data_IF_098161388667
#
_entry.id   IF_098161388667
#
_cell.length_a   1.000
_cell.length_b   1.000
_cell.length_c   1.000
_cell.angle_alpha   90.00
_cell.angle_beta   90.00
_cell.angle_gamma   90.00
#
_symmetry.space_group_name_H-M   'P 1'
#
loop_
_entity.id
_entity.type
_entity.pdbx_description
1 polymer ?
#
# COMPACT_ATOMS: atom_id res chain seq x y z
N UNK A 1 -30.96 -66.27 80.88
CA UNK A 1 -30.19 -66.59 79.34
C UNK A 1 -30.00 -66.06 78.77
N UNK A 2 -28.53 -65.97 77.99
CA UNK A 2 -28.17 -65.06 77.23
C UNK A 2 -27.42 -63.56 78.14
N UNK A 3 -26.89 -64.15 78.23
CA UNK A 3 -25.36 -62.73 78.25
C UNK A 3 -24.74 -61.98 76.45
N UNK A 4 -24.84 -61.13 76.07
CA UNK A 4 -24.62 -61.16 74.93
C UNK A 4 -23.01 -60.95 75.07
N UNK A 5 -22.65 -61.50 73.88
CA UNK A 5 -21.00 -61.56 73.95
C UNK A 5 -21.21 -60.29 73.34
N UNK A 6 -19.80 -59.52 74.79
CA UNK A 6 -19.23 -58.33 73.81
C UNK A 6 -18.25 -58.52 72.53
N UNK A 7 -18.51 -58.01 71.68
CA UNK A 7 -18.06 -57.79 70.48
C UNK A 7 -16.59 -57.55 70.92
N UNK A 8 -15.76 -57.87 70.57
CA UNK A 8 -14.28 -57.89 70.70
C UNK A 8 -13.49 -57.15 69.49
N UNK A 9 -13.23 -55.96 69.70
CA UNK A 9 -12.96 -55.15 68.33
C UNK A 9 -11.20 -54.42 69.32
N UNK A 10 -10.36 -54.60 67.47
CA UNK A 10 -9.14 -54.02 67.76
C UNK A 10 -8.75 -52.97 67.18
N UNK A 11 -8.02 -52.10 67.18
CA UNK A 11 -7.70 -50.94 66.75
C UNK A 11 -6.67 -51.04 65.10
N UNK A 12 -7.03 -50.60 64.21
CA UNK A 12 -6.52 -50.46 63.47
C UNK A 12 -5.20 -49.82 63.04
N UNK A 13 -4.13 -50.38 62.57
CA UNK A 13 -2.35 -49.72 63.02
C UNK A 13 -2.35 -48.18 62.26
N UNK A 14 -3.12 -48.53 61.19
CA UNK A 14 -3.78 -46.71 60.78
C UNK A 14 -4.50 -45.63 61.66
N UNK A 15 -3.64 -45.10 61.69
CA UNK A 15 -5.34 -43.93 63.00
C UNK A 15 -6.04 -42.86 62.20
N UNK A 16 -5.71 -43.08 60.81
CA UNK A 16 -6.62 -42.60 59.69
C UNK A 16 -7.78 -43.21 58.77
N UNK A 17 -7.70 -44.63 59.64
CA UNK A 17 -8.66 -45.32 59.20
C UNK A 17 -10.26 -45.03 59.66
N UNK A 18 -11.00 -45.00 58.78
CA UNK A 18 -12.49 -45.08 59.22
C UNK A 18 -12.62 -45.69 59.94
N UNK A 19 -12.40 -47.22 60.36
CA UNK A 19 -13.18 -48.62 60.88
C UNK A 19 -11.96 -48.71 62.08
N UNK A 20 -11.40 -47.51 62.21
CA UNK A 20 -10.57 -47.40 63.28
C UNK A 20 -10.85 -48.47 64.30
N UNK A 21 -12.00 -48.32 65.50
CA UNK A 21 -12.77 -48.76 66.05
C UNK A 21 -13.69 -49.99 65.96
N UNK A 22 -13.80 -50.39 65.07
CA UNK A 22 -14.78 -51.06 64.20
C UNK A 22 -14.06 -52.77 63.46
N UNK A 23 -12.87 -52.82 63.94
CA UNK A 23 -12.36 -54.25 63.38
C UNK A 23 -12.14 -55.18 64.79
N UNK A 24 -12.97 -56.35 63.86
CA UNK A 24 -13.19 -57.19 64.87
C UNK A 24 -11.95 -58.24 64.47
N UNK A 25 -11.36 -58.32 65.96
CA UNK A 25 -10.27 -58.61 66.85
C UNK A 25 -9.37 -60.43 65.84
N UNK A 26 -10.66 -60.53 65.26
CA UNK A 26 -10.60 -62.36 64.49
C UNK A 26 -10.03 -61.47 62.84
N UNK A 27 -10.09 -60.48 62.69
CA UNK A 27 -10.25 -59.95 61.48
C UNK A 27 -8.69 -58.96 61.08
N UNK A 28 -8.60 -58.55 62.43
CA UNK A 28 -7.53 -57.83 62.33
C UNK A 28 -5.92 -57.99 60.79
N UNK A 29 -5.54 -59.03 61.11
CA UNK A 29 -4.36 -59.35 60.07
C UNK A 29 -5.15 -58.88 58.66
N UNK A 30 -6.42 -59.89 58.40
CA UNK A 30 -6.82 -59.52 56.88
C UNK A 30 -6.80 -58.19 56.67
N UNK A 31 -7.90 -57.37 57.66
CA UNK A 31 -7.65 -55.91 57.43
C UNK A 31 -6.48 -55.14 57.16
N UNK A 32 -5.50 -55.79 58.14
CA UNK A 32 -4.22 -54.52 57.65
C UNK A 32 -3.57 -55.06 56.71
N UNK A 33 -3.82 -55.92 55.80
CA UNK A 33 -3.11 -56.24 54.49
C UNK A 33 -4.16 -55.54 52.90
N UNK A 34 -5.40 -55.10 53.71
CA UNK A 34 -6.78 -54.97 52.82
C UNK A 34 -7.12 -53.19 53.05
N UNK A 35 -6.39 -53.02 54.24
CA UNK A 35 -6.75 -51.40 54.70
C UNK A 35 -6.30 -50.62 53.31
N UNK A 36 -7.31 -49.80 53.15
CA UNK A 36 -7.35 -48.59 52.24
C UNK A 36 -6.45 -47.38 52.73
N UNK A 37 -6.49 -47.54 54.05
CA UNK A 37 -5.31 -46.62 54.45
C UNK A 37 -4.30 -47.14 54.94
N UNK A 38 -3.52 -48.45 54.58
CA UNK A 38 -2.65 -49.27 55.05
C UNK A 38 -1.30 -47.90 53.76
N UNK A 39 0.10 -47.92 55.05
CA UNK A 39 0.98 -47.26 54.42
C UNK A 39 2.32 -47.77 53.19
N UNK A 40 1.91 -47.41 52.17
CA UNK A 40 2.77 -47.78 51.15
C UNK A 40 4.25 -46.67 51.13
N UNK A 41 5.48 -47.40 50.32
CA UNK A 41 6.50 -46.93 50.17
C UNK A 41 6.43 -46.36 48.77
N UNK A 42 7.13 -45.33 48.35
CA UNK A 42 7.34 -44.85 46.73
C UNK A 42 9.12 -45.12 46.68
N UNK A 43 9.05 -46.11 45.76
CA UNK A 43 10.69 -45.96 45.26
C UNK A 43 11.15 -44.54 44.86
N UNK A 44 10.21 -43.74 44.17
CA UNK A 44 10.88 -42.84 43.56
C UNK A 44 10.99 -41.39 44.03
N UNK A 45 10.24 -41.01 45.28
CA UNK A 45 10.41 -40.13 45.84
C UNK A 45 10.73 -40.06 47.24
N UNK A 46 11.21 -41.89 47.87
CA UNK A 46 11.38 -42.21 49.65
C UNK A 46 10.19 -42.17 49.96
N UNK A 47 9.32 -41.46 50.35
CA UNK A 47 7.85 -41.06 50.33
C UNK A 47 6.95 -42.32 51.09
N UNK A 48 6.04 -42.30 52.17
CA UNK A 48 5.45 -43.08 52.51
C UNK A 48 3.75 -42.53 52.36
N UNK A 49 2.90 -43.81 51.98
CA UNK A 49 1.57 -42.85 51.68
C UNK A 49 0.44 -43.93 51.76
N UNK A 50 -0.69 -43.54 52.08
CA UNK A 50 -2.02 -44.29 51.88
C UNK A 50 -2.06 -45.55 50.73
N UNK A 51 -2.35 -46.37 50.84
CA UNK A 51 -2.01 -47.29 49.60
C UNK A 51 -3.91 -46.59 48.53
N UNK A 52 -4.76 -45.95 49.10
CA UNK A 52 -5.80 -45.42 48.53
C UNK A 52 -5.23 -44.53 47.48
N UNK A 53 -4.49 -43.51 48.06
CA UNK A 53 -3.47 -42.81 47.19
C UNK A 53 -1.97 -42.89 46.46
N UNK A 54 -1.84 -44.83 46.67
CA UNK A 54 -0.56 -44.87 45.97
C UNK A 54 -0.44 -44.14 44.43
N UNK A 55 -2.11 -44.71 43.50
CA UNK A 55 -2.27 -44.14 41.87
C UNK A 55 -1.93 -43.28 41.99
N UNK A 56 -2.21 -42.05 41.88
CA UNK A 56 -2.32 -40.90 42.58
C UNK A 56 -1.07 -40.02 42.37
N UNK A 57 -0.55 -40.99 43.54
CA UNK A 57 0.90 -40.24 43.82
C UNK A 57 1.40 -40.77 42.78
N UNK A 58 1.72 -41.54 42.52
CA UNK A 58 2.57 -42.39 41.12
C UNK A 58 2.50 -41.51 40.06
N UNK A 59 1.23 -40.87 39.48
CA UNK A 59 0.89 -39.85 38.11
C UNK A 59 1.53 -38.83 38.93
N UNK A 60 1.56 -38.74 40.25
CA UNK A 60 2.14 -37.17 40.08
C UNK A 60 3.16 -36.91 41.09
N UNK A 61 3.63 -38.02 41.43
CA UNK A 61 4.98 -38.42 41.84
C UNK A 61 5.88 -36.72 40.89
N UNK A 62 6.60 -36.12 41.30
CA UNK A 62 7.08 -34.61 41.59
C UNK A 62 8.31 -35.70 41.44
N UNK A 63 8.96 -36.84 41.86
CA UNK A 63 10.74 -37.20 42.09
C UNK A 63 10.49 -38.25 40.93
N UNK A 64 9.79 -38.38 40.46
CA UNK A 64 9.48 -39.72 39.41
C UNK A 64 10.84 -39.76 38.41
N UNK A 65 11.74 -40.58 38.63
CA UNK A 65 13.05 -40.82 38.05
C UNK A 65 12.62 -40.53 36.10
N UNK A 66 13.02 -39.74 35.50
CA UNK A 66 13.04 -39.74 33.83
C UNK A 66 14.51 -40.13 33.51
N UNK A 67 14.22 -40.89 32.15
CA UNK A 67 15.69 -41.37 31.79
C UNK A 67 15.61 -40.56 30.60
N UNK A 68 16.98 -39.76 30.31
CA UNK A 68 16.95 -39.16 28.97
C UNK A 68 16.78 -40.56 27.74
N UNK A 69 16.51 -39.66 26.51
CA UNK A 69 16.14 -40.25 25.69
C UNK A 69 17.67 -40.96 25.03
N UNK A 70 18.45 -40.18 25.01
CA UNK A 70 19.80 -40.21 24.62
C UNK A 70 20.88 -40.97 24.66
N UNK A 71 21.20 -40.61 26.25
CA UNK A 71 22.59 -40.97 27.14
C UNK A 71 21.76 -41.35 28.03
N UNK A 72 20.56 -42.06 28.27
CA UNK A 72 19.57 -43.39 29.48
C UNK A 72 20.24 -42.68 30.69
N UNK A 73 20.65 -41.23 31.15
CA UNK A 73 21.00 -40.96 32.48
C UNK A 73 19.78 -40.65 32.82
N UNK A 74 19.19 -41.07 34.32
CA UNK A 74 17.88 -41.01 35.36
C UNK A 74 18.50 -39.56 35.70
N UNK A 75 17.12 -38.70 35.80
CA UNK A 75 17.03 -37.84 36.24
C UNK A 75 15.77 -37.38 36.84
N UNK A 76 15.65 -36.43 37.82
CA UNK A 76 14.45 -36.06 38.56
C UNK A 76 13.60 -35.05 38.07
N UNK A 77 12.61 -35.63 37.70
CA UNK A 77 11.49 -34.68 36.77
C UNK A 77 11.64 -33.74 35.81
N UNK A 78 10.96 -33.72 35.09
CA UNK A 78 10.68 -32.63 33.97
C UNK A 78 12.19 -31.22 33.58
N UNK A 79 12.17 -30.93 34.75
CA UNK A 79 13.22 -29.90 34.54
C UNK A 79 14.02 -30.33 34.23
N UNK A 80 14.84 -30.88 35.34
CA UNK A 80 16.05 -31.86 35.51
C UNK A 80 16.53 -32.23 33.80
N UNK A 81 15.43 -33.03 33.18
CA UNK A 81 15.44 -33.55 32.17
C UNK A 81 15.53 -32.78 31.03
N UNK A 82 14.75 -31.61 30.92
CA UNK A 82 14.38 -30.26 30.03
C UNK A 82 16.46 -29.60 30.15
N UNK A 83 16.99 -29.67 31.24
CA UNK A 83 18.06 -28.55 31.09
C UNK A 83 18.81 -29.45 31.20
N UNK A 84 19.12 -31.01 31.49
CA UNK A 84 20.14 -31.68 30.60
C UNK A 84 19.63 -31.87 29.15
N UNK A 85 18.93 -32.05 28.99
CA UNK A 85 18.73 -31.90 27.21
C UNK A 85 19.28 -30.90 26.70
N UNK A 86 19.49 -29.76 27.00
CA UNK A 86 20.14 -28.42 26.47
C UNK A 86 21.75 -29.04 26.41
N UNK A 87 22.05 -29.74 27.17
CA UNK A 87 23.90 -30.44 27.53
C UNK A 87 24.17 -31.03 27.19
N UNK A 88 22.94 -32.23 26.85
CA UNK A 88 23.46 -33.66 26.75
C UNK A 88 24.16 -33.95 25.40
N UNK A 89 25.50 -34.44 25.46
CA UNK A 89 26.30 -34.55 24.39
C UNK A 89 25.75 -35.81 23.54
N UNK A 90 25.08 -36.28 23.82
CA UNK A 90 24.60 -37.76 22.79
C UNK A 90 23.02 -37.27 22.45
N UNK A 91 22.21 -36.33 22.43
CA UNK A 91 21.33 -35.48 22.36
C UNK A 91 21.67 -35.27 20.90
N UNK A 92 20.52 -35.19 19.68
CA UNK A 92 20.46 -35.47 18.12
C UNK A 92 20.12 -33.66 18.20
N UNK A 93 21.41 -33.09 17.38
CA UNK A 93 20.96 -31.66 17.34
C UNK A 93 21.10 -31.06 15.49
N UNK A 94 20.59 -29.96 15.46
CA UNK A 94 20.54 -29.47 14.18
C UNK A 94 21.87 -28.41 13.61
N UNK A 95 22.46 -28.47 12.53
CA UNK A 95 23.98 -27.86 12.43
C UNK A 95 22.86 -26.38 12.78
N UNK A 96 23.49 -25.05 12.79
CA UNK A 96 23.45 -23.29 13.40
C UNK A 96 22.95 -23.30 11.74
N UNK A 97 23.65 -23.85 10.64
CA UNK A 97 23.42 -23.40 9.28
C UNK A 97 22.21 -24.06 8.64
N UNK A 98 21.32 -24.67 9.24
CA UNK A 98 19.84 -25.26 8.20
C UNK A 98 19.32 -24.29 7.72
N UNK A 99 19.18 -22.72 8.50
CA UNK A 99 18.32 -21.91 7.34
C UNK A 99 19.11 -21.42 6.49
N UNK A 100 20.43 -22.20 6.74
CA UNK A 100 21.04 -21.15 4.80
C UNK A 100 21.79 -22.72 3.82
N UNK A 101 20.47 -23.86 4.24
CA UNK A 101 20.61 -25.06 3.42
C UNK A 101 21.29 -26.15 4.34
N UNK A 102 22.07 -26.14 5.39
CA UNK A 102 22.67 -27.21 5.77
C UNK A 102 21.96 -28.07 6.39
N UNK A 103 21.57 -29.48 5.92
CA UNK A 103 20.70 -30.55 6.48
C UNK A 103 21.03 -31.41 7.44
N UNK A 104 22.10 -31.13 7.97
CA UNK A 104 23.05 -31.99 8.76
C UNK A 104 22.66 -32.33 10.16
N UNK A 105 21.76 -33.70 10.81
CA UNK A 105 21.63 -33.80 12.17
C UNK A 105 22.49 -34.97 12.91
N UNK A 106 23.72 -34.57 13.85
CA UNK A 106 24.34 -35.67 14.13
C UNK A 106 24.14 -35.45 16.24
N UNK A 107 24.58 -36.13 17.40
CA UNK A 107 24.85 -36.13 18.26
C UNK A 107 25.87 -34.77 18.54
N UNK A 108 25.50 -34.20 19.33
CA UNK A 108 26.07 -32.82 20.15
C UNK A 108 27.70 -32.83 19.77
N UNK A 109 27.98 -33.82 20.61
CA UNK A 109 29.61 -34.32 20.54
C UNK A 109 30.43 -34.40 19.14
N UNK A 110 29.84 -34.91 18.03
CA UNK A 110 29.69 -34.84 16.73
C UNK A 110 29.41 -33.82 15.99
N UNK A 111 29.17 -33.00 16.31
CA UNK A 111 28.64 -31.84 15.84
C UNK A 111 29.83 -30.78 15.92
N UNK A 112 30.27 -30.71 16.74
CA UNK A 112 31.83 -30.25 16.85
C UNK A 112 32.71 -30.17 15.99
N UNK A 113 32.71 -31.34 15.51
CA UNK A 113 33.88 -31.91 14.19
C UNK A 113 33.21 -31.07 12.77
N UNK A 114 32.10 -31.55 12.82
CA UNK A 114 31.21 -30.76 11.68
C UNK A 114 31.39 -29.26 11.47
N UNK A 115 31.23 -28.46 12.46
CA UNK A 115 31.78 -26.97 12.70
C UNK A 115 32.79 -26.71 11.92
N UNK A 116 33.72 -28.08 12.59
CA UNK A 116 35.40 -27.31 11.61
C UNK A 116 35.17 -28.21 10.12
N UNK A 117 34.45 -28.47 9.12
CA UNK A 117 33.90 -29.32 8.06
C UNK A 117 34.79 -28.16 7.26
N UNK A 118 35.44 -28.17 6.04
CA UNK A 118 35.64 -27.36 5.06
C UNK A 118 34.29 -26.75 4.54
N UNK A 119 33.28 -27.17 4.27
CA UNK A 119 31.67 -26.41 4.20
C UNK A 119 31.05 -24.94 4.53
N UNK A 120 31.73 -25.14 6.09
CA UNK A 120 31.08 -24.05 6.79
C UNK A 120 32.44 -22.64 6.15
N UNK A 121 33.52 -23.25 5.88
CA UNK A 121 34.05 -21.94 6.01
C UNK A 121 34.08 -21.60 4.41
N UNK A 122 33.63 -22.86 3.45
CA UNK A 122 32.75 -21.81 2.10
C UNK A 122 31.44 -21.32 2.24
N UNK A 123 30.80 -21.56 3.32
CA UNK A 123 29.60 -20.69 3.61
C UNK A 123 29.97 -19.50 4.24
N UNK A 124 31.03 -19.36 5.05
CA UNK A 124 30.90 -17.88 5.35
C UNK A 124 31.68 -17.03 4.80
N UNK A 125 32.18 -17.38 3.89
CA UNK A 125 33.00 -16.99 2.38
C UNK A 125 31.98 -16.50 1.62
N UNK A 126 31.07 -17.51 1.24
CA UNK A 126 30.25 -16.75 0.78
C UNK A 126 29.21 -15.66 0.76
N UNK A 127 28.70 -15.75 1.97
CA UNK A 127 28.05 -14.73 3.19
C UNK A 127 29.14 -13.58 3.01
N UNK A 128 30.42 -13.31 3.20
CA UNK A 128 31.37 -12.37 3.25
C UNK A 128 31.03 -11.60 1.99
N UNK A 129 30.84 -12.44 0.58
CA UNK A 129 30.94 -12.08 -1.14
C UNK A 129 29.50 -11.48 -0.69
N UNK A 130 28.26 -12.21 -0.39
CA UNK A 130 26.99 -11.89 -0.19
C UNK A 130 27.30 -10.06 0.04
N UNK A 131 27.68 -10.29 1.32
CA UNK A 131 27.43 -8.75 2.16
C UNK A 131 27.73 -7.81 1.31
N UNK A 132 29.31 -8.12 0.83
CA UNK A 132 30.12 -6.80 -0.03
C UNK A 132 29.13 -7.20 -1.18
N UNK A 133 28.27 -7.19 -1.62
CA UNK A 133 27.99 -7.08 -2.98
C UNK A 133 26.65 -6.14 -2.73
N UNK A 134 25.59 -7.04 -1.62
CA UNK A 134 24.57 -6.12 -1.44
C UNK A 134 25.28 -4.32 -0.59
N UNK A 135 26.41 -4.24 -0.51
CA UNK A 135 27.08 -2.78 0.39
C UNK A 135 27.26 -2.33 -1.44
N UNK A 136 27.78 -2.92 -1.99
CA UNK A 136 27.94 -2.56 -3.48
C UNK A 136 27.03 -1.68 -3.67
N UNK A 137 25.82 -3.04 -4.26
CA UNK A 137 24.22 -2.10 -4.68
C UNK A 137 23.60 -1.59 -3.61
N UNK A 138 23.53 -1.36 -2.52
CA UNK A 138 22.85 -0.19 -1.99
C UNK A 138 23.80 1.11 -1.57
N UNK A 139 24.86 1.04 -2.26
CA UNK A 139 25.89 2.40 -2.79
C UNK A 139 25.34 2.95 -4.28
N UNK A 140 24.85 1.87 -4.76
CA UNK A 140 24.74 2.16 -6.58
C UNK A 140 23.29 2.95 -6.25
N UNK A 141 22.40 2.48 -5.48
CA UNK A 141 21.28 2.80 -5.41
C UNK A 141 21.05 4.13 -4.80
N UNK A 142 21.72 4.24 -3.64
CA UNK A 142 21.87 5.48 -3.57
C UNK A 142 22.42 6.71 -4.17
N UNK A 143 23.53 6.33 -5.05
CA UNK A 143 23.81 7.10 -6.43
C UNK A 143 22.68 7.38 -7.25
N UNK A 144 22.20 6.22 -7.76
CA UNK A 144 21.09 6.67 -8.65
C UNK A 144 20.11 7.65 -8.02
N UNK A 145 19.50 7.37 -6.90
CA UNK A 145 18.47 7.79 -6.01
C UNK A 145 18.81 9.73 -6.36
N UNK A 146 20.31 9.95 -6.05
CA UNK A 146 20.98 11.49 -5.91
C UNK A 146 20.78 11.94 -7.99
N UNK A 147 21.15 11.17 -8.63
CA UNK A 147 21.28 11.13 -10.09
C UNK A 147 19.95 11.88 -10.55
N UNK A 148 18.93 10.85 -9.62
CA UNK A 148 17.20 10.74 -10.37
C UNK A 148 16.60 12.26 -9.47
N UNK A 149 17.23 12.87 -8.58
CA UNK A 149 16.53 13.63 -7.78
C UNK A 149 17.20 15.12 -8.99
N UNK A 150 18.43 14.82 -9.34
CA UNK A 150 18.87 15.84 -9.82
C UNK A 150 18.42 16.20 -11.32
N UNK A 151 17.97 14.97 -12.12
CA UNK A 151 17.55 15.31 -13.27
C UNK A 151 15.82 15.37 -13.33
N UNK A 152 15.29 15.19 -11.79
CA UNK A 152 14.26 15.54 -11.41
C UNK A 152 13.97 17.22 -11.52
N UNK A 153 14.60 17.32 -10.32
CA UNK A 153 14.77 18.88 -10.34
C UNK A 153 15.15 20.14 -11.60
N UNK A 154 16.30 19.61 -12.51
CA UNK A 154 16.20 20.24 -13.91
C UNK A 154 15.28 20.07 -14.59
N UNK A 155 14.52 18.95 -14.83
CA UNK A 155 13.09 18.60 -15.54
C UNK A 155 11.95 19.52 -15.23
N UNK A 156 12.10 19.89 -13.73
CA UNK A 156 10.89 21.18 -13.11
C UNK A 156 11.56 22.34 -13.40
N UNK A 157 12.50 22.90 -13.68
CA UNK A 157 12.89 23.88 -13.88
C UNK A 157 12.98 24.22 -15.34
N UNK A 158 13.25 23.29 -15.92
CA UNK A 158 12.87 23.97 -17.48
C UNK A 158 11.05 23.92 -17.67
N UNK A 159 10.49 22.76 -17.19
CA UNK A 159 9.39 23.15 -17.25
C UNK A 159 8.46 24.50 -17.14
N UNK A 160 8.89 25.24 -16.01
CA UNK A 160 8.81 26.44 -15.39
C UNK A 160 9.07 27.24 -16.16
N UNK A 161 10.10 27.11 -17.10
CA UNK A 161 10.78 28.17 -18.13
C UNK A 161 9.46 27.96 -19.69
N UNK A 162 9.28 26.36 -19.63
CA UNK A 162 8.18 26.52 -20.68
C UNK A 162 7.08 27.07 -20.43
N UNK A 163 6.65 26.56 -19.53
CA UNK A 163 4.98 27.51 -19.20
C UNK A 163 5.24 29.08 -18.90
N UNK A 164 6.19 29.59 -18.35
CA UNK A 164 6.15 30.91 -18.58
C UNK A 164 6.21 31.43 -20.08
N UNK A 165 6.63 30.82 -20.70
CA UNK A 165 7.23 30.95 -22.11
C UNK A 165 5.58 31.01 -23.27
N UNK A 166 4.85 29.91 -22.63
CA UNK A 166 3.63 29.35 -22.92
C UNK A 166 2.93 30.97 -22.91
N UNK A 167 2.61 31.40 -21.73
CA UNK A 167 1.72 32.76 -20.92
C UNK A 167 2.68 34.10 -22.20
N UNK A 168 3.67 33.68 -22.04
CA UNK A 168 4.06 34.75 -22.68
C UNK A 168 3.58 34.74 -24.65
N UNK A 169 3.56 33.61 -24.73
CA UNK A 169 3.26 33.58 -26.12
C UNK A 169 1.23 34.17 -26.27
N UNK A 170 0.93 33.47 -25.25
CA UNK A 170 -0.84 33.35 -25.13
C UNK A 170 -1.16 35.44 -24.76
N UNK A 171 -0.23 35.45 -24.35
CA UNK A 171 -0.79 37.21 -23.82
C UNK A 171 -0.11 37.92 -25.18
N UNK A 172 0.94 37.30 -25.75
CA UNK A 172 1.08 38.08 -27.37
C UNK A 172 -0.22 37.61 -28.49
N UNK A 173 -0.66 36.81 -28.14
CA UNK A 173 -1.24 36.35 -29.29
C UNK A 173 -2.89 37.01 -28.70
N UNK A 174 -3.39 37.54 -27.86
CA UNK A 174 -4.44 38.21 -27.40
C UNK A 174 -4.11 39.25 -27.92
N UNK A 175 -2.84 40.13 -28.08
CA UNK A 175 -3.02 41.53 -28.30
C UNK A 175 -2.93 41.18 -29.79
N UNK A 176 -2.62 40.25 -30.40
CA UNK A 176 -2.54 40.43 -32.11
C UNK A 176 -3.93 39.90 -32.58
N UNK A 177 -4.64 39.78 -31.60
CA UNK A 177 -6.49 39.33 -31.64
C UNK A 177 -7.02 40.10 -31.57
N UNK A 178 -6.90 41.23 -30.63
CA UNK A 178 -7.26 42.00 -30.66
C UNK A 178 -7.17 43.47 -31.38
N UNK A 179 -6.15 43.87 -32.14
CA UNK A 179 -5.30 44.04 -33.29
C UNK A 179 -6.57 44.13 -34.69
N UNK A 180 -6.48 42.80 -34.86
CA UNK A 180 -7.04 42.27 -35.96
C UNK A 180 -8.54 42.86 -35.79
N UNK A 181 -9.27 42.34 -34.52
CA UNK A 181 -10.48 42.73 -34.71
C UNK A 181 -10.80 44.00 -34.94
N UNK A 182 -10.01 45.78 -34.13
CA UNK A 182 -9.88 46.58 -34.49
C UNK A 182 -9.76 47.35 -35.84
N UNK A 183 -8.73 46.49 -36.76
CA UNK A 183 -8.93 46.51 -38.28
C UNK A 183 -9.77 45.96 -39.06
N UNK A 184 -10.73 44.83 -38.93
CA UNK A 184 -11.84 44.12 -39.18
C UNK A 184 -12.66 45.38 -39.25
N UNK A 185 -13.10 46.12 -37.73
CA UNK A 185 -14.32 47.02 -37.65
C UNK A 185 -13.80 48.66 -38.36
N UNK A 186 -12.34 48.91 -38.78
CA UNK A 186 -11.90 50.23 -39.63
C UNK A 186 -12.29 49.58 -40.97
N UNK A 187 -11.84 48.46 -41.57
CA UNK A 187 -12.61 47.78 -42.78
C UNK A 187 -13.96 47.77 -42.91
N UNK A 188 -14.67 47.59 -42.30
CA UNK A 188 -16.09 47.66 -42.58
C UNK A 188 -16.50 49.02 -42.35
N UNK A 189 -16.14 50.04 -41.28
CA UNK A 189 -16.50 51.43 -41.38
C UNK A 189 -16.08 51.96 -42.97
N UNK A 190 -14.95 51.95 -43.13
CA UNK A 190 -14.61 52.12 -44.74
C UNK A 190 -15.54 51.87 -45.81
N UNK A 191 -15.49 50.35 -45.98
CA UNK A 191 -16.05 49.83 -46.59
C UNK A 191 -17.86 50.54 -46.68
N UNK A 192 -18.61 50.43 -45.55
CA UNK A 192 -19.87 51.66 -45.54
C UNK A 192 -19.78 52.86 -46.62
N UNK A 193 -18.59 53.30 -46.04
CA UNK A 193 -18.45 55.24 -46.37
C UNK A 193 -18.30 54.87 -48.14
N UNK A 194 -17.33 54.03 -48.31
CA UNK A 194 -16.88 53.64 -49.71
C UNK A 194 -18.44 53.65 -50.36
N UNK A 195 -19.47 52.40 -50.04
CA UNK A 195 -20.90 52.46 -50.60
C UNK A 195 -21.75 53.45 -50.86
N UNK A 196 -21.56 54.06 -49.43
CA UNK A 196 -22.79 55.80 -49.73
C UNK A 196 -21.85 56.95 -50.58
N UNK A 197 -20.34 56.95 -51.09
CA UNK A 197 -19.85 57.47 -51.84
C UNK A 197 -20.26 57.34 -53.54
N UNK A 198 -20.29 55.47 -53.63
CA UNK A 198 -20.45 55.37 -54.83
C UNK A 198 -21.86 55.60 -55.46
N UNK A 199 -22.92 55.55 -53.90
CA UNK A 199 -24.38 55.84 -54.50
C UNK A 199 -24.69 56.95 -54.47
N UNK A 200 -23.53 57.90 -54.15
CA UNK A 200 -24.16 59.53 -54.38
C UNK A 200 -23.32 60.14 -55.81
N UNK A 201 -21.86 59.22 -55.88
CA UNK A 201 -21.38 59.70 -57.64
C UNK A 201 -22.36 59.10 -58.46
N UNK A 202 -23.16 58.24 -58.04
CA UNK A 202 -24.45 57.34 -59.04
C UNK A 202 -25.57 58.53 -58.89
N UNK A 203 -26.03 58.99 -57.90
CA UNK A 203 -26.87 59.84 -58.58
C UNK A 203 -26.37 61.35 -59.07
N UNK A 204 -25.20 61.68 -58.86
CA UNK A 204 -24.56 63.25 -59.04
C UNK A 204 -24.42 62.44 -61.55
N UNK A 205 -23.98 61.33 -61.60
CA UNK A 205 -24.08 61.01 -62.86
C UNK A 205 -25.05 60.74 -63.58
N UNK A 206 -26.31 60.43 -62.85
CA UNK A 206 -27.31 60.69 -63.66
C UNK A 206 -28.21 62.09 -63.97
N UNK A 207 -27.67 63.05 -63.00
CA UNK A 207 -28.45 64.20 -62.52
C UNK A 207 -27.52 64.71 -63.99
N UNK A 208 -26.65 64.59 -64.07
CA UNK A 208 -25.37 65.27 -65.03
C UNK A 208 -26.03 64.72 -66.32
N UNK A 209 -26.40 63.49 -66.58
CA UNK A 209 -27.09 63.10 -67.74
C UNK A 209 -28.06 63.87 -68.42
N UNK A 210 -29.10 63.76 -67.09
CA UNK A 210 -30.41 64.90 -67.26
C UNK A 210 -30.16 66.45 -67.90
N UNK A 211 -29.13 66.81 -67.04
CA UNK A 211 -28.93 68.17 -67.19
C UNK A 211 -28.29 68.17 -68.86
N UNK A 212 -27.70 67.73 -69.38
CA UNK A 212 -27.47 67.75 -70.53
C UNK A 212 -28.19 67.55 -71.79
N UNK A 213 -29.34 66.71 -71.11
CA UNK A 213 -30.63 66.66 -72.05
C UNK A 213 -31.48 68.13 -71.94
N UNK A 214 -31.25 68.84 -71.13
CA UNK A 214 -32.22 69.96 -71.10
C UNK A 214 -31.13 71.13 -71.96
N UNK A 215 -30.00 71.00 -71.37
CA UNK A 215 -29.10 71.84 -72.14
C UNK A 215 -29.76 72.03 -73.70
N UNK A 216 -29.90 70.64 -74.11
CA UNK A 216 -29.83 70.29 -75.76
C UNK A 216 -31.86 71.05 -76.20
N UNK A 217 -32.32 70.27 -75.32
CA UNK A 217 -33.81 70.94 -75.70
C UNK A 217 -34.02 72.48 -75.62
N UNK A 218 -33.14 72.87 -74.76
CA UNK A 218 -33.06 74.77 -74.40
C UNK A 218 -32.90 75.01 -76.10
N UNK A 219 -31.02 74.46 -76.17
CA UNK A 219 -30.97 74.87 -77.85
C UNK A 219 -31.76 75.15 -79.37
N UNK A 220 -32.49 73.23 -78.72
CA UNK A 220 -33.29 73.25 -79.59
C UNK A 220 -34.48 74.32 -79.93
N UNK A 221 -35.26 74.61 -78.41
CA UNK A 221 -35.87 75.65 -78.59
C UNK A 221 -35.56 77.07 -78.50
N UNK A 222 -34.70 77.29 -78.54
CA UNK A 222 -34.34 78.40 -79.47
C UNK A 222 -34.09 78.93 -80.52
N UNK A 223 -33.92 77.52 -81.53
CA UNK A 223 -34.27 77.95 -83.00
C UNK A 223 -35.42 78.49 -83.45
N UNK A 224 -36.53 77.80 -82.39
CA UNK A 224 -37.92 77.98 -83.23
C UNK A 224 -38.24 79.11 -82.43
N UNK A 225 -37.44 80.33 -81.38
CA UNK A 225 -38.42 81.36 -80.95
C UNK A 225 -37.72 82.47 -82.13
N UNK A 226 -37.22 82.29 -82.87
CA UNK A 226 -36.97 83.48 -83.91
C UNK A 226 -38.20 83.85 -84.82
N UNK A 227 -38.49 82.26 -86.01
CA UNK A 227 -39.43 81.83 -86.64
C UNK A 227 -40.82 82.67 -86.01
N UNK A 228 -41.07 82.12 -84.67
CA UNK A 228 -42.16 82.30 -83.77
C UNK A 228 -42.36 83.93 -83.61
N UNK A 229 -41.66 84.42 -83.90
CA UNK A 229 -41.36 85.98 -83.30
C UNK A 229 -41.79 86.35 -84.52
N UNK A 230 -41.31 86.26 -85.42
CA UNK A 230 -41.49 86.44 -86.65
C UNK A 230 -43.13 86.24 -87.17
N UNK A 231 -43.59 85.27 -86.86
CA UNK A 231 -44.86 84.68 -87.41
C UNK A 231 -46.20 85.90 -86.52
N UNK A 232 -45.57 85.69 -85.22
CA UNK A 232 -46.46 86.49 -84.34
C UNK A 232 -46.23 88.06 -84.59
N UNK A 233 -45.41 88.86 -85.00
CA UNK A 233 -45.59 90.07 -85.60
C UNK A 233 -45.80 90.37 -87.06
N UNK A 234 -45.93 89.55 -88.33
CA UNK A 234 -46.91 89.11 -89.07
C UNK A 234 -48.44 89.15 -88.86
N UNK A 235 -49.07 88.43 -87.77
CA UNK A 235 -50.11 88.58 -87.46
C UNK A 235 -50.55 89.59 -86.93
N UNK A 236 -49.72 90.45 -86.20
CA UNK A 236 -49.84 91.88 -85.67
C UNK A 236 -50.03 93.01 -86.63
N UNK A 237 -48.94 92.79 -87.82
CA UNK A 237 -49.78 93.71 -88.36
C UNK A 237 -50.59 93.57 -89.62
N UNK A 238 -51.44 92.55 -89.26
CA UNK A 238 -52.58 91.70 -90.15
C UNK A 238 -54.03 92.38 -88.96
N UNK A 239 -54.16 92.38 -88.01
CA UNK A 239 -55.11 92.83 -87.15
C UNK A 239 -54.91 94.86 -86.81
N UNK A 240 -54.08 95.50 -87.46
CA UNK A 240 -54.02 96.87 -87.55
C UNK A 240 -54.94 97.06 -88.92
N UNK A 241 -56.03 96.55 -89.54
CA UNK A 241 -56.26 97.23 -91.20
C UNK A 241 -57.88 96.77 -90.56
#
# INVERSE_FOLDING_TARGET
THVPKRLVVARCDSTVCPYEWMVLRKEKSKHASECPMRVVYCGNCEGFYAYSSEKEHKEQCEIKKLACEYCKMELKGDDEKNAHLETCEDALIECAFKDFGCNKKAPRKEMQEHKNDPHNALLNQVILKAMDTISELQQKVKEMERCNMSQQEEARNEKAKLEKRIQELENSQLEADQYRIDLEDDVKVSRTALQSLEDKVGRISKEAATRRRVEMLNERVETYLGPLERLLNGLRDVDEQ
#
